data_IF_632043591802
#
_entry.id   IF_632043591802
#
_cell.length_a   1.000
_cell.length_b   1.000
_cell.length_c   1.000
_cell.angle_alpha   90.00
_cell.angle_beta   90.00
_cell.angle_gamma   90.00
#
_symmetry.space_group_name_H-M   'P 1'
#
loop_
_entity.id
_entity.type
_entity.pdbx_description
1 polymer ?
#
# COMPACT_ATOMS: atom_id res chain seq x y z
N UNK A 1 -78.58 45.65 33.17
CA UNK A 1 -78.13 46.16 31.81
C UNK A 1 -76.55 45.96 31.68
N UNK A 2 -76.41 44.79 30.78
CA UNK A 2 -74.69 44.41 30.48
C UNK A 2 -73.93 44.24 31.42
N UNK A 3 -73.15 43.48 31.30
CA UNK A 3 -71.34 43.66 31.81
C UNK A 3 -70.60 43.03 30.56
N UNK A 4 -69.87 43.61 30.25
CA UNK A 4 -68.97 43.76 28.95
C UNK A 4 -67.50 44.06 29.38
N UNK A 5 -66.54 43.19 29.71
CA UNK A 5 -65.89 42.36 28.78
C UNK A 5 -64.23 43.05 29.55
N UNK A 6 -63.16 42.19 29.88
CA UNK A 6 -62.82 41.16 29.39
C UNK A 6 -61.14 40.76 30.64
N UNK A 7 -61.41 39.67 30.77
CA UNK A 7 -60.59 38.61 31.09
C UNK A 7 -59.06 39.16 31.29
N UNK A 8 -58.83 38.97 32.69
CA UNK A 8 -57.26 38.33 33.06
C UNK A 8 -57.42 37.15 34.37
N UNK A 9 -57.60 36.00 33.86
CA UNK A 9 -58.02 34.99 34.90
C UNK A 9 -56.38 33.80 34.88
N UNK A 10 -55.64 34.08 36.13
CA UNK A 10 -55.20 32.57 37.19
C UNK A 10 -53.51 32.47 36.47
N UNK A 11 -53.02 32.55 36.94
CA UNK A 11 -51.49 31.99 37.89
C UNK A 11 -51.28 30.69 37.47
N UNK A 12 -50.27 29.90 37.63
CA UNK A 12 -49.42 28.83 38.16
C UNK A 12 -47.59 29.44 38.91
N UNK A 13 -47.31 29.13 39.84
CA UNK A 13 -45.56 29.18 39.65
C UNK A 13 -44.80 27.95 39.23
N UNK A 14 -43.81 28.75 38.24
CA UNK A 14 -42.77 27.61 37.83
C UNK A 14 -41.99 27.35 38.81
N UNK A 15 -41.41 26.05 39.10
CA UNK A 15 -40.07 25.47 39.78
C UNK A 15 -38.82 26.34 39.31
N UNK A 16 -37.95 26.95 39.63
CA UNK A 16 -36.47 26.97 39.16
C UNK A 16 -35.82 25.52 38.54
N UNK A 17 -35.56 25.07 37.56
CA UNK A 17 -34.97 24.41 36.97
C UNK A 17 -33.35 24.63 37.30
N UNK A 18 -33.19 23.78 38.89
CA UNK A 18 -31.51 23.67 38.59
C UNK A 18 -30.92 23.10 37.51
N UNK A 19 -30.53 23.72 36.65
CA UNK A 19 -29.69 23.33 35.93
C UNK A 19 -28.05 22.49 36.34
N UNK A 20 -27.82 21.30 36.27
CA UNK A 20 -27.52 20.47 36.84
C UNK A 20 -26.74 20.06 35.64
N UNK A 21 -25.29 21.04 35.75
CA UNK A 21 -23.93 21.18 34.76
C UNK A 21 -23.67 20.43 34.78
N UNK A 22 -23.66 19.03 33.56
CA UNK A 22 -22.95 17.93 33.69
C UNK A 22 -21.71 18.62 33.00
N UNK A 23 -20.38 18.42 34.41
CA UNK A 23 -18.83 19.28 33.70
C UNK A 23 -18.70 18.36 32.39
N UNK A 24 -18.17 19.28 31.92
CA UNK A 24 -17.49 18.38 30.12
C UNK A 24 -16.25 17.98 30.40
N UNK A 25 -16.93 16.76 29.96
CA UNK A 25 -15.31 15.62 30.07
C UNK A 25 -14.01 16.23 29.36
N UNK A 26 -13.36 17.17 30.16
CA UNK A 26 -12.68 17.60 29.43
C UNK A 26 -11.30 16.55 29.50
N UNK A 27 -11.36 15.71 28.60
CA UNK A 27 -10.00 14.51 28.18
C UNK A 27 -9.48 14.97 27.87
N UNK A 28 -8.25 15.55 29.25
CA UNK A 28 -7.35 15.89 29.03
C UNK A 28 -6.59 14.52 28.59
N UNK A 29 -5.86 14.59 27.53
CA UNK A 29 -4.76 13.42 26.89
C UNK A 29 -3.29 14.58 27.33
N UNK A 30 -2.15 13.74 28.53
CA UNK A 30 -1.40 14.39 28.62
C UNK A 30 -0.74 13.86 27.93
N UNK A 31 -0.03 15.03 26.98
CA UNK A 31 0.82 15.29 25.51
C UNK A 31 1.82 14.25 26.15
N UNK A 32 2.39 14.29 27.04
CA UNK A 32 3.62 12.82 27.40
C UNK A 32 2.92 11.21 26.85
N UNK A 33 1.73 10.94 27.47
CA UNK A 33 0.59 9.50 26.73
C UNK A 33 0.57 9.57 25.78
N UNK A 34 -0.03 11.00 24.92
CA UNK A 34 -0.30 10.56 23.40
C UNK A 34 1.39 10.30 22.72
N UNK A 35 2.24 11.09 23.18
CA UNK A 35 3.93 10.76 22.48
C UNK A 35 4.11 9.49 22.79
N UNK A 36 3.65 8.45 23.90
CA UNK A 36 4.31 7.55 23.85
C UNK A 36 3.36 6.55 22.92
N UNK A 37 2.08 6.59 22.93
CA UNK A 37 1.34 5.71 21.83
C UNK A 37 1.36 6.01 20.43
N UNK A 38 2.09 7.46 20.31
CA UNK A 38 2.85 7.42 18.88
C UNK A 38 3.67 6.66 18.80
N UNK A 39 4.76 6.85 19.50
CA UNK A 39 6.25 5.99 19.36
C UNK A 39 5.53 4.43 19.48
N UNK A 40 4.87 4.29 20.12
CA UNK A 40 4.60 2.58 20.42
C UNK A 40 3.60 2.18 19.01
N UNK A 41 3.05 2.71 18.37
CA UNK A 41 2.20 2.28 17.45
C UNK A 41 2.95 2.93 16.15
N UNK A 42 4.61 3.46 16.11
CA UNK A 42 5.36 3.76 15.30
C UNK A 42 6.35 2.37 15.40
N UNK A 43 6.96 1.93 16.39
CA UNK A 43 7.78 0.81 17.00
C UNK A 43 6.63 -0.30 16.43
N UNK A 44 5.70 -1.01 17.20
CA UNK A 44 4.99 -2.26 16.63
C UNK A 44 4.83 -2.01 14.98
N UNK A 45 4.80 -1.05 14.58
CA UNK A 45 3.95 -0.56 13.11
C UNK A 45 5.15 -1.06 12.21
N UNK A 46 6.69 -0.35 12.66
CA UNK A 46 7.80 -1.11 12.05
C UNK A 46 8.41 -2.09 12.40
N UNK A 47 7.94 -2.95 13.45
CA UNK A 47 8.69 -4.52 13.64
C UNK A 47 7.72 -5.29 12.91
N UNK A 48 5.90 -4.98 12.59
CA UNK A 48 4.76 -5.97 11.96
C UNK A 48 5.32 -5.46 10.25
N UNK A 49 5.45 -4.42 10.35
CA UNK A 49 5.92 -4.42 8.20
C UNK A 49 7.20 -4.92 7.98
N UNK A 50 8.41 -5.07 8.81
CA UNK A 50 9.46 -5.84 8.64
C UNK A 50 9.49 -7.11 8.43
N UNK A 51 8.70 -7.92 9.50
CA UNK A 51 7.90 -9.10 9.97
C UNK A 51 7.13 -9.69 8.59
N UNK A 52 6.12 -8.77 8.06
CA UNK A 52 5.27 -8.91 6.73
C UNK A 52 6.27 -9.11 5.82
N UNK A 53 7.21 -8.21 5.35
CA UNK A 53 8.51 -8.12 4.86
C UNK A 53 9.00 -9.31 4.68
N UNK A 54 9.40 -10.06 5.49
CA UNK A 54 10.18 -11.41 6.11
C UNK A 54 9.10 -13.21 5.32
N UNK A 55 7.75 -12.50 5.54
CA UNK A 55 7.07 -13.57 5.58
C UNK A 55 6.53 -13.53 3.91
N UNK A 56 6.32 -11.80 2.86
CA UNK A 56 6.24 -12.00 1.86
C UNK A 56 7.34 -12.31 1.15
N UNK A 57 8.89 -12.31 1.43
CA UNK A 57 10.00 -12.59 0.38
C UNK A 57 9.52 -13.53 -0.18
N UNK A 58 9.40 -15.15 0.16
CA UNK A 58 9.42 -16.18 -0.90
C UNK A 58 8.35 -15.95 -1.67
N UNK A 59 7.32 -15.20 -1.79
CA UNK A 59 6.63 -15.19 -2.34
C UNK A 59 7.07 -14.73 -3.90
N UNK A 60 7.97 -13.09 -3.50
CA UNK A 60 8.15 -12.30 -4.20
C UNK A 60 9.36 -12.78 -5.10
N UNK A 61 10.29 -13.64 -4.34
CA UNK A 61 11.44 -14.31 -4.95
C UNK A 61 10.73 -15.08 -6.08
N UNK A 62 9.60 -15.95 -6.06
CA UNK A 62 8.99 -16.78 -6.98
C UNK A 62 8.33 -15.72 -8.04
N UNK A 63 7.68 -14.55 -8.20
CA UNK A 63 7.20 -13.93 -8.44
C UNK A 63 8.27 -13.80 -10.06
N UNK A 64 9.50 -12.88 -9.44
CA UNK A 64 10.24 -12.27 -9.86
C UNK A 64 10.53 -13.55 -11.14
N UNK A 65 11.40 -14.58 -10.16
CA UNK A 65 11.41 -15.77 -10.92
C UNK A 65 10.36 -16.42 -12.20
N UNK A 66 9.50 -16.02 -12.03
CA UNK A 66 8.66 -16.80 -13.00
C UNK A 66 8.02 -15.84 -14.15
N UNK A 67 8.46 -14.56 -13.81
CA UNK A 67 8.83 -13.06 -14.50
C UNK A 67 9.79 -12.91 -15.40
N UNK A 68 10.70 -13.39 -15.01
CA UNK A 68 12.29 -13.49 -15.68
C UNK A 68 12.75 -14.75 -16.96
N UNK A 69 11.55 -15.39 -16.79
CA UNK A 69 11.79 -16.81 -17.31
C UNK A 69 11.83 -16.22 -19.02
N UNK A 70 13.17 -16.96 -19.83
CA UNK A 70 13.18 -16.42 -21.53
C UNK A 70 12.44 -17.51 -22.27
N UNK A 71 11.54 -16.35 -22.84
CA UNK A 71 10.46 -16.36 -23.96
C UNK A 71 10.97 -17.25 -24.90
N UNK A 72 12.47 -17.70 -25.00
CA UNK A 72 12.96 -18.10 -25.90
C UNK A 72 13.52 -20.25 -25.84
N UNK A 73 13.31 -20.34 -24.97
CA UNK A 73 13.43 -21.48 -23.95
C UNK A 73 12.31 -22.21 -23.25
N UNK A 74 12.59 -23.63 -23.49
CA UNK A 74 10.91 -24.13 -23.06
C UNK A 74 11.04 -23.97 -21.30
N UNK A 75 9.87 -23.48 -20.89
CA UNK A 75 9.46 -23.06 -20.05
C UNK A 75 10.44 -23.99 -18.54
N UNK A 76 11.21 -23.00 -17.92
CA UNK A 76 11.81 -23.59 -16.91
C UNK A 76 10.62 -23.78 -15.45
N UNK A 77 10.02 -23.40 -15.29
CA UNK A 77 8.78 -23.70 -14.16
C UNK A 77 7.45 -23.54 -15.16
N UNK A 78 6.51 -24.42 -14.58
CA UNK A 78 5.48 -24.71 -15.34
C UNK A 78 3.77 -23.68 -14.80
N UNK A 79 4.57 -23.60 -13.40
CA UNK A 79 3.32 -22.26 -12.59
C UNK A 79 4.53 -21.98 -11.13
N UNK A 80 4.00 -20.99 -10.50
CA UNK A 80 4.38 -20.52 -8.60
C UNK A 80 4.71 -22.11 -8.29
N UNK A 81 3.72 -22.96 -7.90
CA UNK A 81 3.78 -24.55 -7.01
C UNK A 81 5.07 -25.06 -7.45
N UNK A 82 5.66 -25.21 -9.11
CA UNK A 82 6.52 -25.62 -9.68
C UNK A 82 8.23 -25.19 -9.32
N UNK A 83 7.91 -23.80 -9.33
CA UNK A 83 8.77 -23.16 -9.41
C UNK A 83 9.55 -22.86 -7.43
N UNK A 84 8.56 -22.70 -6.43
CA UNK A 84 8.61 -22.85 -5.30
C UNK A 84 9.28 -24.29 -4.61
N UNK A 85 8.94 -25.38 -5.33
CA UNK A 85 9.12 -26.47 -5.47
C UNK A 85 10.68 -27.00 -5.54
N UNK A 86 11.11 -26.46 -7.14
CA UNK A 86 12.12 -26.60 -7.22
C UNK A 86 13.29 -25.79 -6.74
N UNK A 87 12.85 -24.54 -6.29
CA UNK A 87 13.66 -23.35 -5.43
C UNK A 87 14.32 -23.93 -4.18
N UNK A 88 13.02 -24.58 -3.51
CA UNK A 88 13.50 -25.32 -1.99
C UNK A 88 14.23 -26.37 -2.25
N UNK A 89 14.21 -27.22 -3.58
CA UNK A 89 14.88 -28.30 -3.79
C UNK A 89 16.70 -28.26 -3.94
N UNK A 90 16.91 -26.81 -4.64
CA UNK A 90 18.13 -26.60 -5.47
C UNK A 90 18.30 -25.76 -4.64
N UNK A 91 18.22 -24.48 -3.67
CA UNK A 91 18.62 -23.53 -2.92
C UNK A 91 18.22 -23.73 -1.98
N UNK A 92 17.34 -24.92 -0.74
CA UNK A 92 17.07 -24.96 0.20
C UNK A 92 16.11 -24.03 0.35
N UNK A 93 15.77 -23.83 1.94
CA UNK A 93 14.75 -22.96 2.29
C UNK A 93 15.07 -21.53 2.69
N UNK A 94 16.56 -21.24 3.06
CA UNK A 94 17.00 -19.69 3.31
C UNK A 94 17.62 -19.32 2.02
N UNK A 95 18.01 -20.39 1.28
CA UNK A 95 17.97 -19.85 -0.34
C UNK A 95 16.76 -18.94 -1.08
N UNK A 96 15.49 -19.33 -0.69
CA UNK A 96 14.62 -18.07 -0.93
C UNK A 96 14.99 -16.81 -0.69
N UNK A 97 15.51 -16.67 0.88
CA UNK A 97 15.94 -15.66 1.56
C UNK A 97 16.95 -14.51 1.39
N UNK A 98 18.05 -15.02 0.08
CA UNK A 98 19.10 -14.79 -0.25
C UNK A 98 18.89 -13.49 -1.33
N UNK A 99 19.69 -12.40 -0.69
CA UNK A 99 19.28 -10.90 -0.91
C UNK A 99 18.32 -9.80 -0.75
N UNK A 100 17.58 -10.49 0.44
CA UNK A 100 16.57 -9.96 0.82
C UNK A 100 16.46 -8.59 1.40
N UNK A 101 18.01 -7.74 1.79
CA UNK A 101 18.61 -6.86 1.77
C UNK A 101 17.85 -5.72 1.04
N UNK A 102 18.39 -6.22 -0.30
CA UNK A 102 18.13 -4.90 -1.58
C UNK A 102 16.23 -4.32 -1.35
N UNK A 103 15.40 -5.16 -1.43
CA UNK A 103 14.01 -5.21 -1.48
C UNK A 103 13.17 -4.92 -0.05
N UNK A 104 14.36 -4.70 1.10
CA UNK A 104 13.62 -4.09 2.25
C UNK A 104 14.16 -3.10 2.00
N UNK A 105 15.38 -2.62 2.04
CA UNK A 105 16.10 -1.14 1.81
C UNK A 105 14.77 -0.48 0.54
N UNK A 106 14.62 -0.85 -0.10
CA UNK A 106 13.42 -0.42 -1.44
C UNK A 106 12.51 -0.03 -1.03
N UNK A 107 11.72 -0.83 0.36
CA UNK A 107 10.52 -0.92 0.87
C UNK A 107 10.62 0.33 2.11
N UNK A 108 11.70 0.15 2.58
CA UNK A 108 11.80 1.04 3.63
C UNK A 108 12.09 3.05 3.09
N UNK A 109 12.51 3.01 1.73
CA UNK A 109 12.94 3.77 1.10
C UNK A 109 11.59 4.51 0.82
N UNK A 110 10.57 3.50 -0.40
CA UNK A 110 9.33 3.65 -0.48
C UNK A 110 8.62 4.03 0.50
N UNK A 111 8.54 3.48 1.13
CA UNK A 111 7.53 4.21 2.39
C UNK A 111 8.05 5.88 3.38
N UNK A 112 9.50 5.64 3.55
CA UNK A 112 9.80 6.84 3.65
C UNK A 112 9.64 8.28 3.03
N UNK A 113 10.04 8.04 1.80
CA UNK A 113 9.33 9.19 0.61
C UNK A 113 8.00 9.50 0.69
N UNK A 114 7.19 8.58 0.64
CA UNK A 114 5.77 8.36 0.59
C UNK A 114 5.40 9.54 1.72
N UNK A 115 5.81 9.42 3.47
CA UNK A 115 5.35 9.89 4.15
C UNK A 115 5.16 11.15 4.05
N UNK A 116 7.08 11.24 3.24
CA UNK A 116 7.88 12.54 3.58
C UNK A 116 6.99 13.55 2.39
N UNK A 117 6.58 13.15 1.14
CA UNK A 117 5.90 14.09 0.54
C UNK A 117 4.47 14.15 0.72
N UNK A 118 3.50 13.20 1.68
CA UNK A 118 2.52 12.83 1.47
C UNK A 118 2.04 14.26 3.14
N UNK A 119 3.38 14.41 3.65
CA UNK A 119 3.23 15.29 5.43
C UNK A 119 3.29 16.90 4.26
N UNK A 120 4.30 17.00 3.32
CA UNK A 120 4.64 17.96 2.36
C UNK A 120 2.87 18.59 1.73
N UNK A 121 2.50 17.67 1.00
CA UNK A 121 0.93 18.07 1.01
C UNK A 121 -0.41 17.96 1.66
N UNK A 122 0.26 17.66 2.94
CA UNK A 122 -1.26 17.49 3.87
C UNK A 122 -1.08 19.28 4.49
N UNK A 123 0.11 20.09 4.63
CA UNK A 123 0.70 20.87 4.92
C UNK A 123 0.28 21.94 4.14
N UNK A 124 0.43 21.82 2.60
CA UNK A 124 -0.03 22.77 1.66
C UNK A 124 -0.97 22.95 1.20
N UNK A 125 -1.85 21.81 2.06
CA UNK A 125 -3.61 22.06 1.84
C UNK A 125 -3.99 22.49 3.00
N UNK A 126 -3.09 22.58 3.99
CA UNK A 126 -3.82 23.39 5.19
C UNK A 126 -3.43 24.96 5.36
N UNK A 127 -2.00 25.38 4.53
CA UNK A 127 -1.63 26.53 4.61
C UNK A 127 -2.65 27.22 2.89
N UNK A 128 -3.14 26.60 2.22
CA UNK A 128 -4.07 27.34 1.05
C UNK A 128 -5.64 27.48 1.73
N UNK A 129 -6.13 26.91 3.29
CA UNK A 129 -7.19 27.50 3.71
C UNK A 129 -8.20 25.99 2.81
N UNK A 130 -7.79 25.13 2.13
CA UNK A 130 -8.78 24.16 2.15
C UNK A 130 -9.36 22.97 2.71
N UNK A 131 -8.63 22.93 4.25
CA UNK A 131 -9.57 21.79 5.30
C UNK A 131 -8.69 22.69 6.73
N UNK A 132 -9.70 23.20 7.94
CA UNK A 132 -9.45 23.56 9.09
C UNK A 132 -8.01 22.84 9.78
N UNK A 133 -7.00 23.08 10.70
CA UNK A 133 -5.82 22.19 10.81
C UNK A 133 -6.63 21.97 12.18
N UNK A 134 -6.76 20.32 12.30
CA UNK A 134 -7.19 19.73 12.99
C UNK A 134 -8.46 18.84 12.82
N UNK A 135 -9.24 19.12 11.67
CA UNK A 135 -9.83 17.87 11.21
C UNK A 135 -9.36 16.95 10.22
N UNK A 136 -9.93 15.32 9.97
CA UNK A 136 -9.97 14.47 8.94
C UNK A 136 -10.00 15.24 7.78
N UNK A 137 -8.92 15.05 7.09
CA UNK A 137 -8.97 15.87 5.28
C UNK A 137 -10.31 15.05 5.00
N UNK A 138 -10.90 15.73 3.83
CA UNK A 138 -11.60 15.11 3.00
C UNK A 138 -11.22 14.30 2.10
N UNK A 139 -11.87 13.04 1.70
CA UNK A 139 -11.33 12.02 0.87
C UNK A 139 -10.93 12.75 -0.17
N UNK A 140 -11.70 13.65 -0.82
CA UNK A 140 -10.56 14.06 -1.94
C UNK A 140 -9.73 15.07 -2.05
N UNK A 141 -9.43 15.05 -0.78
CA UNK A 141 -7.69 16.25 -0.11
C UNK A 141 -7.23 15.07 0.03
N UNK A 142 -7.63 14.19 1.09
CA UNK A 142 -6.07 12.90 1.06
C UNK A 142 -5.91 12.22 -0.08
N UNK A 143 -6.91 12.04 -1.34
CA UNK A 143 -6.59 11.33 -2.68
C UNK A 143 -5.47 11.83 -3.42
N UNK A 144 -5.75 13.57 -3.30
CA UNK A 144 -5.08 14.42 -4.08
C UNK A 144 -3.72 14.67 -3.36
N UNK A 145 -3.50 14.48 -2.12
CA UNK A 145 -2.42 14.57 -0.91
C UNK A 145 -1.57 13.47 -1.47
N UNK A 146 -2.55 11.89 -1.32
CA UNK A 146 -1.30 10.44 -1.80
C UNK A 146 -1.03 10.24 -3.20
N UNK A 147 -1.79 11.10 -4.19
CA UNK A 147 -1.34 11.02 -5.97
C UNK A 147 -0.36 11.99 -5.77
N UNK A 148 -0.06 13.39 -5.00
CA UNK A 148 1.17 14.15 -5.02
C UNK A 148 2.41 13.47 -4.66
N UNK A 149 1.92 12.86 -3.46
CA UNK A 149 3.32 12.28 -2.76
C UNK A 149 3.71 10.65 -3.29
N UNK A 150 2.80 10.48 -4.01
CA UNK A 150 3.15 9.27 -4.89
C UNK A 150 3.67 9.62 -6.61
N UNK A 151 3.72 11.07 -6.95
CA UNK A 151 4.77 11.30 -8.44
C UNK A 151 5.85 11.67 -7.52
N UNK A 152 6.01 12.38 -6.59
CA UNK A 152 7.59 12.67 -6.16
C UNK A 152 8.63 11.19 -5.77
N UNK A 153 7.72 10.68 -5.02
CA UNK A 153 7.84 8.95 -4.45
C UNK A 153 8.31 8.33 -5.84
N UNK A 154 7.97 8.44 -6.84
CA UNK A 154 7.75 7.45 -8.20
C UNK A 154 9.54 8.20 -8.64
N UNK A 155 9.43 9.59 -8.32
CA UNK A 155 11.50 9.99 -9.40
C UNK A 155 12.34 9.15 -8.22
N UNK A 156 12.30 8.99 -6.66
CA UNK A 156 13.18 8.44 -6.07
C UNK A 156 13.01 7.19 -6.62
N UNK A 157 12.11 6.24 -6.94
CA UNK A 157 11.91 4.41 -6.18
C UNK A 157 11.92 3.89 -8.06
N UNK A 158 12.08 4.83 -8.98
CA UNK A 158 12.16 4.54 -10.43
C UNK A 158 13.60 3.99 -10.29
N UNK A 159 14.95 4.82 -9.83
CA UNK A 159 16.16 4.36 -9.97
C UNK A 159 16.43 3.14 -9.39
N UNK A 160 15.78 3.26 -8.38
CA UNK A 160 15.87 1.52 -6.73
C UNK A 160 15.36 0.87 -7.57
N UNK A 161 13.62 0.65 -8.50
CA UNK A 161 13.75 -0.29 -8.76
C UNK A 161 14.18 -0.68 -10.26
N UNK A 162 14.89 0.37 -11.28
CA UNK A 162 15.65 -0.39 -12.19
C UNK A 162 16.36 -0.94 -12.03
N UNK A 163 17.46 -0.43 -11.12
CA UNK A 163 18.51 -1.51 -10.21
C UNK A 163 17.76 -2.66 -9.75
N UNK A 164 17.29 -2.78 -9.02
CA UNK A 164 16.73 -4.26 -8.26
C UNK A 164 16.06 -4.85 -9.03
N UNK A 165 15.25 -4.85 -10.52
CA UNK A 165 15.09 -5.19 -11.29
C UNK A 165 15.82 -5.68 -12.37
N UNK A 166 16.98 -5.20 -12.59
CA UNK A 166 17.99 -5.36 -13.52
C UNK A 166 18.88 -6.69 -12.78
N UNK A 167 19.65 -7.01 -11.47
CA UNK A 167 19.80 -7.35 -10.89
C UNK A 167 19.07 -8.53 -10.54
N UNK A 168 18.07 -8.75 -10.47
CA UNK A 168 16.93 -9.51 -10.43
C UNK A 168 16.42 -10.89 -12.07
N UNK A 169 16.67 -10.07 -12.98
CA UNK A 169 17.06 -10.59 -14.34
C UNK A 169 18.27 -11.98 -13.90
N UNK A 170 17.79 -13.34 -14.64
CA UNK A 170 19.53 -13.96 -14.29
C UNK A 170 19.83 -13.84 -15.90
N UNK A 171 21.17 -13.27 -16.22
CA UNK A 171 22.20 -13.16 -17.16
C UNK A 171 22.48 -14.69 -17.72
N UNK A 172 21.69 -15.38 -18.94
CA UNK A 172 21.84 -16.47 -19.01
C UNK A 172 22.21 -16.49 -20.28
N UNK A 173 24.35 -16.59 -20.55
CA UNK A 173 24.77 -16.47 -21.67
C UNK A 173 24.72 -17.81 -22.37
N UNK A 174 24.66 -17.50 -23.59
CA UNK A 174 24.98 -18.68 -24.84
C UNK A 174 26.06 -19.97 -24.25
N UNK A 175 25.34 -20.80 -23.60
CA UNK A 175 26.13 -21.88 -23.02
C UNK A 175 26.05 -21.74 -21.41
N UNK A 176 24.66 -21.59 -20.57
CA UNK A 176 24.44 -22.72 -19.94
C UNK A 176 24.70 -22.29 -18.24
N UNK A 177 26.24 -21.42 -18.31
CA UNK A 177 26.79 -21.43 -16.87
C UNK A 177 26.26 -19.44 -16.29
N UNK A 178 25.58 -19.72 -15.45
CA UNK A 178 25.34 -18.84 -14.99
C UNK A 178 26.02 -18.05 -14.33
N UNK A 179 26.08 -16.81 -15.17
CA UNK A 179 26.72 -15.54 -14.24
C UNK A 179 26.74 -15.34 -12.72
N UNK A 180 27.58 -15.04 -11.70
CA UNK A 180 27.23 -14.42 -10.36
C UNK A 180 26.70 -12.96 -10.58
N UNK A 181 25.18 -12.88 -9.57
CA UNK A 181 24.53 -12.13 -9.69
C UNK A 181 25.36 -10.61 -9.78
N UNK A 182 24.71 -9.35 -10.46
CA UNK A 182 25.14 -8.79 -10.83
C UNK A 182 25.42 -7.57 -9.55
N UNK A 183 26.83 -6.62 -9.31
CA UNK A 183 26.71 -6.23 -7.85
C UNK A 183 26.13 -4.92 -7.83
N UNK A 184 24.50 -3.79 -7.60
CA UNK A 184 24.29 -2.82 -7.67
C UNK A 184 25.08 -2.02 -8.29
N UNK A 185 26.45 -1.66 -7.36
CA UNK A 185 26.99 -0.67 -8.18
C UNK A 185 27.35 -0.99 -9.65
N UNK A 186 27.97 -1.91 -10.24
CA UNK A 186 27.85 -2.54 -11.76
C UNK A 186 26.99 -2.15 -12.38
N UNK A 187 25.32 -2.65 -11.67
CA UNK A 187 24.03 -1.83 -13.06
C UNK A 187 24.80 -0.97 -13.35
N UNK A 188 24.73 0.31 -12.11
CA UNK A 188 24.02 1.57 -12.02
C UNK A 188 25.25 1.88 -12.67
N UNK A 189 27.12 1.35 -12.73
CA UNK A 189 27.66 2.42 -13.66
C UNK A 189 27.27 1.54 -15.16
N UNK A 190 26.68 0.19 -15.09
CA UNK A 190 26.64 -0.15 -16.98
C UNK A 190 25.56 0.94 -17.35
N UNK A 191 24.29 0.93 -16.33
CA UNK A 191 23.11 2.08 -16.63
C UNK A 191 23.69 3.30 -17.09
N UNK A 192 24.32 3.91 -16.26
CA UNK A 192 24.85 5.13 -16.86
C UNK A 192 25.63 5.06 -17.76
N UNK A 193 26.59 4.90 -18.30
CA UNK A 193 27.45 4.79 -19.16
C UNK A 193 26.55 3.95 -20.66
N UNK A 194 25.57 3.24 -20.95
CA UNK A 194 24.91 3.28 -21.79
C UNK A 194 23.86 4.06 -22.16
N UNK A 195 23.11 4.34 -20.98
CA UNK A 195 22.05 5.11 -21.03
C UNK A 195 22.18 7.00 -20.91
N UNK A 196 23.27 6.88 -20.08
CA UNK A 196 23.55 8.37 -19.64
C UNK A 196 22.54 8.29 -17.95
N UNK A 197 22.01 9.52 -17.63
CA UNK A 197 21.64 9.95 -16.51
C UNK A 197 20.19 9.78 -16.58
N UNK A 198 19.25 9.60 -17.55
CA UNK A 198 18.14 9.66 -18.38
C UNK A 198 17.60 8.00 -17.86
N UNK A 199 18.78 7.40 -18.35
CA UNK A 199 18.34 6.06 -18.01
C UNK A 199 17.64 5.23 -16.62
N UNK A 200 17.75 5.95 -15.66
CA UNK A 200 17.44 5.95 -14.08
C UNK A 200 16.19 5.94 -14.47
N UNK A 201 15.67 6.89 -15.53
CA UNK A 201 14.19 6.93 -15.33
C UNK A 201 13.25 6.15 -16.11
N UNK A 202 14.11 5.20 -16.42
CA UNK A 202 13.06 3.93 -17.93
C UNK A 202 12.23 3.11 -17.05
N UNK A 203 10.94 3.39 -17.65
CA UNK A 203 9.79 2.65 -16.48
C UNK A 203 8.97 3.93 -16.22
N UNK A 204 9.64 5.06 -16.01
CA UNK A 204 8.87 6.62 -14.86
C UNK A 204 7.26 6.71 -15.06
N UNK A 205 6.96 6.57 -16.40
CA UNK A 205 5.30 6.26 -16.06
C UNK A 205 4.76 5.23 -15.62
N UNK A 206 5.24 3.95 -16.22
CA UNK A 206 4.36 2.77 -15.49
C UNK A 206 4.58 3.31 -13.82
N UNK A 207 5.51 3.29 -13.20
CA UNK A 207 6.17 3.60 -11.71
C UNK A 207 5.19 5.03 -11.20
N UNK A 208 4.93 5.95 -11.58
CA UNK A 208 4.37 7.01 -11.53
C UNK A 208 2.51 6.80 -11.56
N UNK A 209 1.86 5.92 -12.80
CA UNK A 209 0.76 4.95 -13.10
C UNK A 209 0.46 4.63 -11.59
N UNK A 210 1.60 3.49 -11.07
CA UNK A 210 0.81 2.44 -10.10
C UNK A 210 1.49 3.55 -9.15
N UNK A 211 1.94 4.39 -8.75
CA UNK A 211 1.89 4.87 -7.60
C UNK A 211 0.76 6.35 -7.50
N UNK A 212 0.52 6.94 -7.94
CA UNK A 212 -0.63 7.67 -8.27
C UNK A 212 -1.92 7.17 -8.38
N UNK A 213 -2.52 5.96 -9.16
CA UNK A 213 -3.08 5.31 -9.30
C UNK A 213 -3.51 4.56 -7.98
N UNK A 214 -2.45 4.30 -7.91
CA UNK A 214 -2.02 3.31 -6.33
C UNK A 214 -3.01 3.26 -5.21
N UNK A 215 -2.37 4.43 -4.76
CA UNK A 215 -3.19 5.49 -3.71
C UNK A 215 -4.76 5.70 -3.94
N UNK A 216 -5.47 5.99 -5.43
CA UNK A 216 -6.72 6.71 -5.46
C UNK A 216 -7.30 4.76 -5.02
N UNK A 217 -6.57 4.00 -5.98
CA UNK A 217 -7.50 2.49 -5.21
C UNK A 217 -7.45 1.83 -4.18
N UNK A 218 -5.68 2.40 -3.58
CA UNK A 218 -6.28 1.49 -1.90
C UNK A 218 -7.18 2.30 -1.33
N UNK A 219 -6.94 3.79 -1.13
CA UNK A 219 -8.37 4.63 -0.49
C UNK A 219 -9.30 4.05 -0.74
N UNK A 220 -9.88 4.40 -1.63
CA UNK A 220 -11.49 3.97 -2.93
C UNK A 220 -11.68 2.90 -2.22
N UNK A 221 -11.08 1.61 -2.54
CA UNK A 221 -11.24 0.25 -1.91
C UNK A 221 -11.00 0.18 -0.72
N UNK A 222 -10.50 0.71 0.49
CA UNK A 222 -10.54 0.53 1.51
C UNK A 222 -11.87 0.96 2.30
N UNK A 223 -12.13 2.45 1.82
CA UNK A 223 -13.09 2.83 2.39
C UNK A 223 -14.55 2.08 2.20
N UNK A 224 -14.56 1.60 0.89
CA UNK A 224 -15.67 1.70 0.32
C UNK A 224 -15.86 -0.50 1.04
N UNK A 225 -15.19 -1.10 1.31
CA UNK A 225 -15.07 -2.18 2.26
C UNK A 225 -15.58 -1.39 3.66
N UNK A 226 -14.61 -0.62 4.00
CA UNK A 226 -14.86 -0.11 5.44
C UNK A 226 -16.09 0.67 5.26
N UNK A 227 -17.13 0.85 4.43
CA UNK A 227 -18.02 1.21 4.54
C UNK A 227 -19.45 0.26 4.81
N UNK A 228 -19.30 -0.75 3.59
CA UNK A 228 -20.25 -2.14 3.74
C UNK A 228 -19.96 -2.82 4.95
N UNK A 229 -19.00 -3.03 5.47
CA UNK A 229 -18.22 -3.64 6.85
C UNK A 229 -19.81 -2.59 7.71
N UNK A 230 -19.09 -1.64 7.85
CA UNK A 230 -20.11 -0.85 9.01
C UNK A 230 -21.75 -1.41 8.73
N UNK A 231 -21.97 -0.82 7.68
CA UNK A 231 -23.49 -1.47 7.12
C UNK A 231 -24.13 -2.58 7.46
N UNK A 232 -23.13 -3.53 7.00
CA UNK A 232 -23.62 -5.09 7.22
C UNK A 232 -23.74 -5.22 9.43
N UNK A 233 -22.78 -4.55 9.74
CA UNK A 233 -22.75 -4.20 11.85
C UNK A 233 -23.91 -3.77 11.75
N UNK A 234 -24.17 -2.76 11.14
CA UNK A 234 -25.25 -1.50 11.68
C UNK A 234 -26.84 -2.42 11.59
N UNK A 235 -26.86 -3.32 10.65
CA UNK A 235 -27.79 -4.22 10.04
C UNK A 235 -28.15 -5.09 11.11
N UNK A 236 -27.33 -5.51 11.94
CA UNK A 236 -26.82 -6.59 12.58
C UNK A 236 -27.09 -6.14 14.15
N UNK A 237 -27.53 -4.88 14.40
CA UNK A 237 -27.58 -4.36 15.71
C UNK A 237 -29.11 -4.48 16.23
N UNK A 238 -29.30 -4.79 17.55
CA UNK A 238 -30.47 -5.54 17.91
C UNK A 238 -31.05 -4.23 18.99
N UNK A 239 -30.33 -2.92 18.93
CA UNK A 239 -30.96 -2.31 19.89
C UNK A 239 -30.23 -0.54 19.21
N UNK A 240 -30.98 0.50 19.36
CA UNK A 240 -30.52 2.29 19.03
C UNK A 240 -29.18 2.23 19.93
N UNK A 241 -28.96 1.96 21.20
CA UNK A 241 -28.41 2.43 22.10
C UNK A 241 -26.79 1.60 21.33
N UNK A 242 -26.90 0.47 20.82
CA UNK A 242 -25.94 -0.67 20.47
C UNK A 242 -25.51 -0.05 18.94
N UNK A 243 -26.19 0.56 18.11
CA UNK A 243 -26.31 1.38 16.48
C UNK A 243 -24.94 2.44 17.24
N UNK A 244 -25.69 2.81 18.40
CA UNK A 244 -24.72 4.44 18.58
C UNK A 244 -23.40 4.08 19.13
N UNK A 245 -23.21 3.16 19.70
CA UNK A 245 -22.13 2.68 20.56
C UNK A 245 -21.21 1.74 19.41
N UNK A 246 -22.00 1.15 18.41
CA UNK A 246 -20.65 0.36 17.11
C UNK A 246 -20.55 1.66 15.92
N UNK A 247 -21.20 2.76 16.08
CA UNK A 247 -21.11 4.15 15.02
C UNK A 247 -20.09 5.37 16.30
N UNK A 248 -19.62 5.04 17.37
CA UNK A 248 -18.61 6.03 17.75
C UNK A 248 -17.44 5.02 18.27
N UNK A 249 -17.70 3.46 18.12
CA UNK A 249 -16.27 2.98 17.86
C UNK A 249 -15.66 2.35 16.50
N UNK A 250 -14.28 2.66 16.43
CA UNK A 250 -13.73 2.04 15.13
C UNK A 250 -14.09 1.10 15.33
N UNK A 251 -14.07 0.36 13.82
CA UNK A 251 -14.35 -1.01 13.27
C UNK A 251 -13.20 -2.19 14.21
N UNK A 252 -13.37 -3.56 14.67
CA UNK A 252 -12.63 -4.46 15.40
C UNK A 252 -11.43 -4.38 14.34
N UNK A 253 -10.09 -4.90 14.79
CA UNK A 253 -9.00 -4.94 13.62
C UNK A 253 -8.72 -5.89 12.28
N UNK A 254 -9.53 -7.00 12.79
CA UNK A 254 -10.36 -8.21 11.63
C UNK A 254 -11.22 -7.54 10.49
N UNK A 255 -11.45 -6.43 10.87
CA UNK A 255 -12.83 -6.02 9.54
C UNK A 255 -11.98 -4.66 8.80
N UNK A 256 -11.28 -4.22 9.77
CA UNK A 256 -9.83 -3.57 9.10
C UNK A 256 -9.05 -3.71 8.30
N UNK A 257 -8.58 -5.28 8.71
CA UNK A 257 -7.45 -6.17 7.82
C UNK A 257 -8.25 -6.48 6.93
N UNK A 258 -9.49 -6.53 7.18
CA UNK A 258 -10.39 -7.22 5.29
C UNK A 258 -10.62 -6.17 5.02
N UNK A 259 -10.62 -4.71 4.86
CA UNK A 259 -10.66 -3.85 3.99
C UNK A 259 -9.54 -3.05 3.43
N UNK A 260 -8.63 -3.14 4.43
CA UNK A 260 -6.89 -3.28 3.75
C UNK A 260 -6.54 -4.59 3.35
N UNK A 261 -6.76 -5.63 2.73
CA UNK A 261 -6.53 -7.02 2.27
C UNK A 261 -7.36 -6.85 0.55
N UNK A 262 -8.74 -6.52 1.06
CA UNK A 262 -9.23 -5.90 -0.05
C UNK A 262 -9.05 -5.07 -0.84
N UNK A 263 -8.38 -3.66 -0.24
CA UNK A 263 -7.90 -2.54 -0.99
C UNK A 263 -6.49 -3.12 -1.41
N UNK A 264 -5.39 -4.03 -0.86
CA UNK A 264 -4.51 -4.79 -1.84
C UNK A 264 -4.43 -5.05 -2.83
N UNK A 265 -5.98 -6.03 -2.79
CA UNK A 265 -5.88 -6.86 -3.77
C UNK A 265 -6.51 -5.82 -4.93
N UNK A 266 -7.26 -5.29 -4.67
CA UNK A 266 -7.87 -4.11 -6.25
C UNK A 266 -7.14 -3.04 -6.19
N UNK A 267 -5.81 -2.91 -5.69
CA UNK A 267 -4.75 -1.92 -5.86
C UNK A 267 -3.62 -2.88 -7.22
N UNK A 268 -3.35 -4.03 -6.40
CA UNK A 268 -2.85 -5.23 -7.77
C UNK A 268 -3.26 -5.56 -8.47
N UNK A 269 -4.99 -5.95 -8.75
CA UNK A 269 -5.48 -5.95 -10.16
C UNK A 269 -5.84 -4.98 -11.12
N UNK A 270 -6.06 -3.29 -10.33
CA UNK A 270 -6.24 -2.70 -11.28
C UNK A 270 -4.83 -1.86 -11.98
N UNK A 271 -3.77 -2.03 -11.50
CA UNK A 271 -2.55 -1.37 -11.89
C UNK A 271 -1.60 -2.77 -12.19
N UNK A 272 -2.83 -4.01 -12.05
CA UNK A 272 -1.38 -5.21 -12.74
C UNK A 272 -0.93 -4.79 -14.28
N UNK A 273 -1.64 -4.36 -15.17
CA UNK A 273 -0.88 -4.25 -16.58
C UNK A 273 -0.17 -2.87 -16.79
N UNK A 274 -0.14 -2.17 -15.83
CA UNK A 274 0.77 -1.18 -15.75
C UNK A 274 2.47 -1.28 -15.23
N UNK A 275 2.11 -2.44 -14.19
CA UNK A 275 3.54 -3.27 -13.84
C UNK A 275 3.77 -3.90 -14.59
N UNK A 276 3.20 -4.86 -14.79
CA UNK A 276 3.20 -5.72 -15.98
C UNK A 276 4.10 -4.93 -17.45
N UNK A 277 3.95 -4.14 -18.16
CA UNK A 277 4.40 -2.76 -18.84
C UNK A 277 5.61 -2.45 -18.68
N UNK A 278 5.64 -2.18 -16.87
CA UNK A 278 7.30 -1.42 -16.50
C UNK A 278 8.40 -2.74 -16.72
N UNK A 279 7.68 -3.46 -15.72
CA UNK A 279 8.43 -4.85 -15.42
C UNK A 279 8.93 -5.54 -16.82
N UNK A 280 8.36 -5.37 -17.86
CA UNK A 280 9.18 -5.70 -19.08
C UNK A 280 10.27 -4.64 -19.37
N UNK A 281 10.00 -3.49 -19.38
CA UNK A 281 11.00 -2.50 -19.69
C UNK A 281 12.09 -2.49 -18.83
N UNK A 282 11.78 -2.52 -17.62
CA UNK A 282 12.87 -2.44 -17.11
C UNK A 282 13.49 -3.68 -16.76
N UNK A 283 13.35 -4.84 -17.28
CA UNK A 283 14.23 -6.37 -17.28
C UNK A 283 14.74 -6.09 -18.58
N UNK A 284 14.56 -5.32 -19.46
CA UNK A 284 14.88 -5.52 -21.43
C UNK A 284 16.82 -5.44 -20.80
N UNK A 285 17.41 -6.18 -21.64
CA UNK A 285 18.76 -6.53 -21.62
C UNK A 285 19.59 -5.14 -21.80
N UNK A 286 20.59 -4.23 -21.53
CA UNK A 286 21.62 -3.42 -21.69
C UNK A 286 22.26 -3.64 -23.00
N UNK A 287 21.70 -2.65 -23.90
CA UNK A 287 21.91 -2.80 -25.40
C UNK A 287 20.61 -3.09 -26.56
N UNK A 288 19.89 -3.76 -25.99
CA UNK A 288 18.69 -4.22 -26.71
C UNK A 288 17.95 -3.24 -27.27
N UNK A 289 17.66 -3.12 -28.78
CA UNK A 289 17.36 -1.66 -29.28
C UNK A 289 15.56 -1.78 -28.77
N UNK A 290 14.94 -2.77 -28.11
CA UNK A 290 14.24 -2.85 -27.43
C UNK A 290 13.79 -1.52 -26.12
N UNK A 291 14.96 -1.21 -25.75
CA UNK A 291 15.29 -0.82 -24.75
C UNK A 291 14.96 0.70 -24.90
N UNK A 292 14.57 1.15 -26.24
CA UNK A 292 13.97 2.43 -26.17
C UNK A 292 12.79 2.73 -26.79
N UNK A 293 11.92 1.35 -26.42
CA UNK A 293 10.48 1.47 -26.58
C UNK A 293 9.96 2.57 -26.15
N UNK A 294 8.92 3.06 -26.15
CA UNK A 294 8.27 3.78 -25.07
C UNK A 294 6.97 3.10 -24.41
N UNK A 295 6.65 3.84 -23.31
CA UNK A 295 5.45 2.36 -22.72
C UNK A 295 4.35 2.12 -23.31
N UNK A 296 3.87 2.86 -24.45
CA UNK A 296 2.44 2.86 -25.15
C UNK A 296 2.55 1.85 -26.21
N UNK A 297 4.18 2.18 -26.91
CA UNK A 297 5.18 0.80 -28.18
C UNK A 297 5.13 -0.81 -27.17
N UNK A 298 5.58 -0.43 -25.98
CA UNK A 298 5.74 -2.12 -25.59
C UNK A 298 4.41 -2.79 -25.18
N UNK A 299 3.19 -1.67 -24.06
CA UNK A 299 2.34 -2.56 -24.09
C UNK A 299 1.50 -2.83 -25.58
N UNK A 300 1.30 -2.53 -26.80
CA UNK A 300 0.87 -2.29 -27.93
C UNK A 300 1.71 -3.58 -28.53
N UNK A 301 2.88 -4.12 -28.43
CA UNK A 301 3.79 -5.10 -28.56
C UNK A 301 3.18 -6.25 -27.53
N UNK A 302 2.94 -5.99 -26.31
CA UNK A 302 2.57 -6.92 -25.18
C UNK A 302 0.93 -7.69 -25.65
N UNK A 303 0.51 -6.38 -26.38
CA UNK A 303 -1.08 -6.61 -27.00
C UNK A 303 -1.10 -8.27 -27.89
N UNK A 304 -0.15 -7.65 -29.13
CA UNK A 304 -0.20 -8.55 -29.76
C UNK A 304 0.61 -9.72 -29.96
N UNK A 305 1.40 -9.92 -29.14
CA UNK A 305 1.90 -10.83 -28.66
C UNK A 305 1.59 -11.85 -27.44
N UNK A 306 0.78 -11.76 -26.81
CA UNK A 306 0.05 -12.83 -25.56
C UNK A 306 -0.92 -11.88 -25.07
N UNK A 307 -1.98 -11.03 -25.53
CA UNK A 307 -3.34 -10.67 -25.31
C UNK A 307 -3.34 -9.65 -24.10
N UNK A 308 -4.52 -9.83 -23.55
CA UNK A 308 -4.97 -9.85 -22.03
C UNK A 308 -4.34 -10.99 -21.07
N UNK A 309 -4.09 -12.31 -21.54
CA UNK A 309 -3.36 -13.23 -21.08
C UNK A 309 -1.93 -12.26 -20.55
N UNK A 310 -1.28 -11.85 -21.71
CA UNK A 310 0.25 -11.26 -21.11
C UNK A 310 0.03 -10.41 -20.33
N UNK A 311 -0.74 -9.28 -19.72
CA UNK A 311 -1.13 -8.41 -19.09
C UNK A 311 -1.36 -8.76 -18.01
N UNK A 312 -1.99 -9.87 -17.31
CA UNK A 312 -2.50 -10.50 -16.27
C UNK A 312 -1.51 -11.37 -15.87
N UNK A 313 -0.50 -12.21 -16.73
CA UNK A 313 0.34 -13.30 -15.83
C UNK A 313 1.18 -12.91 -14.58
N UNK A 314 0.43 -13.44 -13.91
CA UNK A 314 1.07 -13.36 -12.50
C UNK A 314 0.04 -12.63 -11.87
N UNK A 315 -0.73 -12.10 -11.86
CA UNK A 315 -1.91 -11.33 -10.85
C UNK A 315 -2.26 -12.10 -9.52
N UNK A 316 -2.63 -13.63 -10.00
CA UNK A 316 -3.12 -14.77 -9.34
C UNK A 316 -1.91 -14.63 -7.81
N UNK A 317 -0.74 -15.20 -8.57
CA UNK A 317 0.19 -14.98 -7.52
C UNK A 317 0.51 -13.93 -6.53
N UNK A 318 0.32 -12.58 -7.00
CA UNK A 318 0.39 -11.51 -6.39
C UNK A 318 -0.74 -11.06 -5.66
N UNK A 319 -1.96 -11.32 -5.64
CA UNK A 319 -3.64 -10.93 -5.04
C UNK A 319 -3.03 -12.59 -4.03
N UNK A 320 -2.78 -13.43 -4.13
CA UNK A 320 -2.69 -14.81 -3.38
C UNK A 320 -1.53 -14.39 -2.26
N UNK A 321 -0.10 -13.51 -2.57
CA UNK A 321 0.60 -13.11 -1.79
C UNK A 321 0.32 -11.99 -0.56
N UNK A 322 -0.87 -11.55 -1.04
CA UNK A 322 -1.31 -10.28 -0.17
C UNK A 322 -2.29 -10.55 1.07
N UNK A 323 -3.15 -11.19 0.84
CA UNK A 323 -3.73 -12.19 2.13
C UNK A 323 -2.95 -12.50 3.10
N UNK A 324 -2.24 -13.71 2.54
CA UNK A 324 -1.16 -13.95 3.98
C UNK A 324 -0.21 -12.75 4.74
N UNK A 325 0.60 -12.07 3.55
CA UNK A 325 0.86 -10.87 4.19
C UNK A 325 -0.03 -10.29 5.59
N UNK A 326 -0.55 -9.54 4.79
CA UNK A 326 -1.87 -8.68 5.65
C UNK A 326 -1.93 -9.71 6.96
N UNK A 327 -2.53 -10.51 6.87
CA UNK A 327 -2.72 -11.42 8.41
C UNK A 327 -1.71 -11.77 9.33
N UNK A 328 0.14 -11.88 8.83
CA UNK A 328 0.88 -11.81 9.55
C UNK A 328 1.26 -10.38 10.32
N UNK A 329 1.24 -9.62 9.48
CA UNK A 329 0.95 -7.98 10.13
C UNK A 329 0.34 -7.90 10.89
N UNK A 330 -0.68 -8.13 11.10
CA UNK A 330 -1.92 -8.17 11.90
C UNK A 330 -1.47 -8.89 13.25
N UNK A 331 -1.38 -10.07 12.92
CA UNK A 331 -0.46 -11.36 14.21
C UNK A 331 0.35 -10.69 14.87
N UNK A 332 1.37 -10.14 14.45
CA UNK A 332 2.65 -9.38 15.06
C UNK A 332 2.08 -7.85 15.50
N UNK A 333 1.41 -6.96 15.09
CA UNK A 333 0.85 -5.96 15.84
C UNK A 333 0.09 -6.21 16.84
N UNK A 334 -0.86 -7.06 16.61
CA UNK A 334 -1.59 -7.50 18.26
C UNK A 334 -1.02 -8.31 19.06
N UNK A 335 0.07 -8.96 18.54
CA UNK A 335 0.79 -9.93 19.31
C UNK A 335 1.66 -8.90 19.66
N UNK A 336 2.54 -7.67 19.44
CA UNK A 336 3.21 -7.12 20.23
C UNK A 336 2.58 -5.95 21.09
N UNK A 337 1.30 -5.97 20.69
CA UNK A 337 0.12 -4.35 21.48
C UNK A 337 0.16 -5.19 22.82
N UNK A 338 -0.16 -6.68 22.55
CA UNK A 338 -1.24 -7.79 23.78
C UNK A 338 0.23 -7.99 24.65
N UNK A 339 1.26 -8.45 24.31
CA UNK A 339 2.16 -8.67 25.19
C UNK A 339 3.40 -8.11 25.47
N UNK A 340 3.58 -6.98 24.81
CA UNK A 340 4.39 -5.94 25.41
C UNK A 340 4.20 -4.14 25.36
N UNK A 341 3.09 -4.41 26.20
CA UNK A 341 2.28 -2.66 26.17
C UNK A 341 3.64 -1.56 26.77
N UNK A 342 4.12 -0.84 25.89
CA UNK A 342 5.26 0.47 26.83
C UNK A 342 4.06 1.36 27.42
N UNK A 343 4.34 1.37 28.78
CA UNK A 343 3.34 1.91 29.59
C UNK A 343 3.92 2.86 30.01
#
# INVERSE_FOLDING_TARGET
MEPTAEAQLTSKPEVPISATASSPVTMELKPRKAVMEAIEDIAYGSVAGVVGKYVEYPFDTVKVRLQSQPDHLPLRYRGPLDCFRQSIRADGFLGLYRGISAPLVGAALETSSLFFFEGIGRETIYALGFAPRGQDLPLSAMWLTGAFAGVFTSFILTPIELVKCKIQVPETESGGVAKASLKPLQVIKDVFRHQGLRGFWHGQLGTLIREAGGCAAWFGSKETATKLLRDANEKSARSEAELERMRATPLPLWQQAVAGASAGMAYNFLFFPADTIKSRMQTTPIGDPAQNRSFAKEGAALWKQAGLRGFYRGCGVTVLRSAPSSAFIFMVYDGLKKYLPMQ
#
